data_IF_405845261706
#
_entry.id   IF_405845261706
#
_cell.length_a   1.000
_cell.length_b   1.000
_cell.length_c   1.000
_cell.angle_alpha   90.00
_cell.angle_beta   90.00
_cell.angle_gamma   90.00
#
_symmetry.space_group_name_H-M   'P 1'
#
loop_
_entity.id
_entity.type
_entity.pdbx_description
1 polymer ?
#
# COMPACT_ATOMS: atom_id res chain seq x y z
N UNK A 1 23.04 -12.05 -3.63
CA UNK A 1 22.17 -12.09 -2.32
C UNK A 1 20.84 -11.67 -2.96
N UNK A 2 20.06 -12.55 -2.18
CA UNK A 2 18.69 -11.64 -1.98
C UNK A 2 17.87 -11.15 -0.97
N UNK A 3 18.07 -9.95 -1.40
CA UNK A 3 17.40 -9.19 -0.02
C UNK A 3 16.13 -9.48 0.14
N UNK A 4 15.89 -9.91 1.38
CA UNK A 4 14.96 -10.13 1.65
C UNK A 4 13.82 -9.21 2.96
N UNK A 5 14.08 -7.80 2.99
CA UNK A 5 13.49 -6.66 3.28
C UNK A 5 12.85 -6.32 2.54
N UNK A 6 11.54 -6.11 2.75
CA UNK A 6 10.91 -4.83 1.75
C UNK A 6 11.40 -3.78 1.74
N UNK A 7 11.52 -3.05 0.13
CA UNK A 7 11.67 -1.46 0.39
C UNK A 7 11.24 -0.53 1.62
N UNK A 8 12.11 0.11 2.02
CA UNK A 8 11.14 1.08 3.26
C UNK A 8 9.95 2.43 2.62
N UNK A 9 10.30 2.67 1.39
CA UNK A 9 9.44 3.26 0.75
C UNK A 9 9.49 2.70 -1.22
N UNK A 10 7.81 3.14 -1.19
CA UNK A 10 7.67 2.06 -2.98
C UNK A 10 6.29 2.80 -3.47
N UNK A 11 6.58 3.33 -4.69
CA UNK A 11 5.58 4.18 -5.22
C UNK A 11 4.73 3.24 -5.85
N UNK A 12 4.27 3.78 -6.91
CA UNK A 12 2.91 3.12 -7.76
C UNK A 12 4.12 1.96 -9.12
N UNK A 13 5.31 2.72 -9.82
CA UNK A 13 6.28 2.17 -10.36
C UNK A 13 6.93 0.97 -10.03
N UNK A 14 7.33 1.32 -8.48
CA UNK A 14 8.14 0.66 -7.77
C UNK A 14 7.52 -1.03 -7.28
N UNK A 15 5.86 -0.87 -7.33
CA UNK A 15 5.14 -1.66 -6.95
C UNK A 15 5.17 -2.46 -8.31
N UNK A 16 5.00 -2.15 -9.39
CA UNK A 16 4.99 -2.84 -10.49
C UNK A 16 6.68 -3.61 -11.01
N UNK A 17 7.48 -3.02 -10.58
CA UNK A 17 8.98 -3.45 -10.46
C UNK A 17 8.27 -4.71 -9.93
N UNK A 18 8.01 -4.66 -8.66
CA UNK A 18 8.20 -5.92 -8.19
C UNK A 18 7.37 -7.12 -8.05
N UNK A 19 6.50 -6.84 -9.45
CA UNK A 19 6.07 -7.60 -9.84
C UNK A 19 5.39 -8.43 -8.97
N UNK A 20 5.00 -9.89 -9.22
CA UNK A 20 3.92 -10.91 -8.44
C UNK A 20 4.55 -11.06 -6.93
N UNK A 21 5.76 -10.64 -6.69
CA UNK A 21 5.85 -10.83 -4.77
C UNK A 21 4.93 -10.51 -4.24
N UNK A 22 4.36 -11.04 -3.23
CA UNK A 22 3.32 -10.56 -2.54
C UNK A 22 3.63 -9.65 -1.42
N UNK A 23 3.30 -8.99 -1.25
CA UNK A 23 3.97 -7.53 0.10
C UNK A 23 2.64 -7.17 0.91
N UNK A 24 3.09 -7.40 2.21
CA UNK A 24 2.11 -7.37 3.43
C UNK A 24 2.21 -5.75 4.02
N UNK A 25 1.52 -4.81 3.99
CA UNK A 25 1.70 -3.48 4.53
C UNK A 25 0.63 -3.44 5.42
N UNK A 26 1.37 -3.18 6.89
CA UNK A 26 0.18 -2.48 8.29
C UNK A 26 0.63 -1.07 8.29
N UNK A 27 -0.84 -0.49 9.24
CA UNK A 27 -1.08 0.73 9.45
C UNK A 27 -1.35 0.36 10.83
N UNK A 28 -0.30 0.61 11.78
CA UNK A 28 -0.74 0.78 13.19
C UNK A 28 -1.60 -1.00 13.30
N UNK A 29 -0.85 -1.65 13.03
CA UNK A 29 -1.31 -3.12 12.72
C UNK A 29 -2.36 -3.47 12.12
N UNK A 30 -2.64 -2.84 11.42
CA UNK A 30 -3.58 -3.41 10.34
C UNK A 30 -3.45 -3.13 9.21
N UNK A 31 -4.39 -4.49 8.43
CA UNK A 31 -3.67 -4.66 7.15
C UNK A 31 -3.88 -4.07 6.44
N UNK A 32 -3.31 -3.37 5.44
CA UNK A 32 -3.91 -2.25 4.23
C UNK A 32 -4.04 -3.00 2.38
N UNK A 33 -4.98 -2.78 1.94
CA UNK A 33 -5.24 -3.36 0.85
C UNK A 33 -5.42 -2.94 -0.66
N UNK A 34 -5.22 -3.06 -1.28
CA UNK A 34 -4.54 -1.80 -2.80
C UNK A 34 -4.48 -0.45 -2.56
N UNK A 35 -3.18 -1.02 -1.81
CA UNK A 35 -1.62 0.10 -1.45
C UNK A 35 -1.27 0.17 -3.04
N UNK A 36 -1.07 1.29 -2.91
CA UNK A 36 -0.46 1.99 -3.97
C UNK A 36 1.14 2.42 -3.79
N UNK A 37 1.24 3.48 -2.87
CA UNK A 37 2.60 3.70 -2.23
C UNK A 37 2.51 3.58 -1.02
N UNK A 38 3.79 3.84 -0.35
CA UNK A 38 3.97 3.56 0.73
C UNK A 38 5.30 4.33 1.45
N UNK A 39 5.18 4.43 2.57
CA UNK A 39 6.53 5.19 3.20
C UNK A 39 6.66 5.03 4.68
N UNK A 40 8.21 4.20 4.91
CA UNK A 40 7.93 3.56 6.29
C UNK A 40 8.66 4.70 7.09
N UNK A 41 9.06 5.49 6.73
CA UNK A 41 10.02 6.31 7.62
C UNK A 41 9.32 7.59 7.58
N UNK A 42 8.48 7.83 6.96
CA UNK A 42 7.46 8.83 6.98
C UNK A 42 6.30 8.99 7.68
N UNK A 43 6.10 7.02 7.84
CA UNK A 43 4.21 6.92 8.49
C UNK A 43 3.49 6.68 7.25
N UNK A 44 3.16 6.56 5.93
CA UNK A 44 2.06 7.00 4.71
C UNK A 44 2.01 5.58 4.60
N UNK A 45 1.08 5.61 3.90
CA UNK A 45 0.79 4.13 2.73
C UNK A 45 -0.60 5.13 2.08
N UNK A 46 -0.51 5.09 0.90
CA UNK A 46 -1.64 5.99 -0.16
C UNK A 46 -2.26 4.33 -0.52
N UNK A 47 -3.42 4.33 -0.87
CA UNK A 47 -4.63 3.56 -1.02
C UNK A 47 -5.61 3.74 -1.60
N UNK A 48 -6.18 3.00 -2.76
CA UNK A 48 -7.42 3.23 -2.74
C UNK A 48 -8.63 3.03 -2.14
N UNK A 49 -9.51 3.83 -2.06
CA UNK A 49 -10.64 3.80 -1.02
C UNK A 49 -11.79 2.72 -1.63
N UNK A 50 -12.12 2.75 -0.62
CA UNK A 50 -13.13 1.56 -0.52
C UNK A 50 -14.57 2.02 0.35
N UNK A 51 -15.76 1.39 -0.30
CA UNK A 51 -16.88 1.90 0.39
C UNK A 51 -17.05 0.71 1.75
N UNK A 52 -17.77 1.13 2.10
CA UNK A 52 -18.78 0.55 2.87
C UNK A 52 -18.77 -1.25 3.14
N UNK A 53 -18.70 -1.41 1.45
CA UNK A 53 -19.12 -3.16 1.07
C UNK A 53 -17.55 -3.40 0.98
N UNK A 54 -16.90 -2.77 0.98
CA UNK A 54 -15.27 -3.19 0.67
C UNK A 54 -15.46 -3.23 -0.56
N UNK A 55 -15.84 -1.93 -1.58
CA UNK A 55 -16.05 -2.18 -2.86
C UNK A 55 -15.18 -1.06 -3.58
N UNK A 56 -14.37 -1.03 -4.51
CA UNK A 56 -13.54 0.64 -4.43
C UNK A 56 -14.71 1.74 -5.00
N UNK A 57 -13.75 2.87 -4.36
CA UNK A 57 -14.79 3.99 -4.40
C UNK A 57 -14.69 4.24 -5.80
N UNK A 58 -15.50 4.91 -6.90
CA UNK A 58 -15.58 5.58 -7.81
C UNK A 58 -15.83 7.12 -8.17
N UNK A 59 -15.07 7.81 -8.50
CA UNK A 59 -16.01 9.24 -8.90
C UNK A 59 -15.24 9.55 -9.94
N UNK A 60 -16.57 10.03 -11.27
CA UNK A 60 -16.06 10.56 -12.43
C UNK A 60 -15.46 9.99 -13.04
N UNK A 61 -15.83 8.58 -13.12
CA UNK A 61 -14.64 7.47 -14.05
C UNK A 61 -13.43 6.75 -13.43
N UNK A 62 -13.15 7.44 -12.13
CA UNK A 62 -11.99 7.29 -11.76
C UNK A 62 -11.96 6.93 -10.34
N UNK A 63 -10.96 5.80 -10.06
CA UNK A 63 -10.77 5.10 -9.00
C UNK A 63 -10.28 6.38 -8.09
N UNK A 64 -10.70 6.65 -6.91
CA UNK A 64 -10.21 6.92 -5.54
C UNK A 64 -9.38 6.62 -4.85
N UNK A 65 -8.49 7.50 -4.74
CA UNK A 65 -7.44 7.07 -3.35
C UNK A 65 -7.12 8.07 -2.07
N UNK A 66 -6.65 7.36 -0.91
CA UNK A 66 -6.71 8.45 0.39
C UNK A 66 -5.21 7.97 0.54
N UNK A 67 -4.87 8.77 1.48
CA UNK A 67 -3.44 8.43 2.63
C UNK A 67 -3.91 8.36 3.93
N UNK A 68 -3.42 7.29 4.55
CA UNK A 68 -3.23 6.43 5.62
C UNK A 68 -2.08 6.81 6.50
N UNK A 69 -1.97 7.59 7.90
CA UNK A 69 -0.99 7.71 8.30
C UNK A 69 -1.25 7.46 9.90
N UNK A 70 0.40 6.47 9.59
CA UNK A 70 0.01 6.18 11.31
C UNK A 70 1.94 5.30 11.29
N UNK A 71 2.15 4.26 12.18
CA UNK A 71 2.93 3.17 11.99
C UNK A 71 2.95 2.14 10.68
N UNK A 72 3.63 2.49 9.58
CA UNK A 72 3.94 1.55 8.95
C UNK A 72 4.78 0.48 8.66
N UNK A 73 4.14 -0.64 8.48
CA UNK A 73 5.37 -1.98 8.53
C UNK A 73 4.82 -2.75 7.69
N UNK A 74 6.13 -3.26 6.48
CA UNK A 74 5.65 -3.90 5.78
C UNK A 74 6.92 -5.43 5.67
N UNK A 75 6.61 -6.20 4.95
CA UNK A 75 7.01 -7.38 5.11
C UNK A 75 6.59 -8.07 3.52
N UNK A 76 7.07 -9.22 3.01
CA UNK A 76 6.91 -10.63 1.96
C UNK A 76 5.83 -10.87 2.89
N UNK A 77 4.68 -11.23 2.54
CA UNK A 77 3.71 -12.52 2.15
C UNK A 77 4.35 -13.76 2.17
#
# INVERSE_FOLDING_TARGET
>A
VIDRTPPRSLDLDGFRRVGCRPLIVTVNGAVQHYVLAYNVTEGWVERYKVDERGNLSIYEDEYRSEIVRGVVMVWWG
#
